data_IF_837767437932
#
_entry.id   IF_837767437932
#
_cell.length_a   1.000
_cell.length_b   1.000
_cell.length_c   1.000
_cell.angle_alpha   90.00
_cell.angle_beta   90.00
_cell.angle_gamma   90.00
#
_symmetry.space_group_name_H-M   'P 1'
#
loop_
_entity.id
_entity.type
_entity.pdbx_description
1 polymer ?
#
# COMPACT_ATOMS: atom_id res chain seq x y z
N UNK A 1 -45.18 58.63 12.00
CA UNK A 1 -45.92 57.60 11.49
C UNK A 1 -46.22 56.54 10.47
N UNK A 2 -45.71 56.82 9.13
CA UNK A 2 -45.70 55.89 7.67
C UNK A 2 -44.39 55.56 7.86
N UNK A 3 -43.74 56.18 8.11
CA UNK A 3 -42.02 55.43 8.17
C UNK A 3 -41.71 54.25 9.06
N UNK A 4 -42.23 54.78 10.15
CA UNK A 4 -41.84 53.79 11.75
C UNK A 4 -43.20 52.50 11.59
N UNK A 5 -43.62 52.62 10.84
CA UNK A 5 -44.36 51.29 9.77
C UNK A 5 -43.43 50.66 9.05
N UNK A 6 -43.25 51.35 7.88
CA UNK A 6 -42.25 50.76 6.53
C UNK A 6 -41.18 50.33 6.89
N UNK A 7 -40.54 50.73 8.47
CA UNK A 7 -39.73 50.15 9.10
C UNK A 7 -39.33 48.72 9.59
N UNK A 8 -40.80 48.89 10.29
CA UNK A 8 -41.50 47.74 10.96
C UNK A 8 -41.64 46.36 10.58
N UNK A 9 -42.33 46.84 8.85
CA UNK A 9 -42.76 45.87 8.29
C UNK A 9 -41.34 45.16 7.23
N UNK A 10 -39.98 46.61 6.83
CA UNK A 10 -38.90 45.56 6.56
C UNK A 10 -38.09 44.73 7.48
N UNK A 11 -38.44 44.87 8.66
CA UNK A 11 -37.91 43.92 9.84
C UNK A 11 -38.54 42.65 9.92
N UNK A 12 -39.41 42.92 9.64
CA UNK A 12 -40.38 41.47 9.88
C UNK A 12 -39.85 40.13 8.35
N UNK A 13 -40.03 40.79 7.35
CA UNK A 13 -39.52 40.57 6.40
C UNK A 13 -37.94 39.60 6.05
N UNK A 14 -36.94 40.45 6.95
CA UNK A 14 -35.79 39.59 7.45
C UNK A 14 -35.75 38.35 8.44
N UNK A 15 -36.76 37.74 9.11
CA UNK A 15 -37.32 36.90 9.88
C UNK A 15 -37.16 35.52 9.11
N UNK A 16 -37.55 35.47 8.13
CA UNK A 16 -38.22 34.75 7.41
C UNK A 16 -37.54 33.71 6.32
N UNK A 17 -36.50 34.19 6.67
CA UNK A 17 -35.24 33.65 5.61
C UNK A 17 -33.76 32.17 6.47
N UNK A 18 -34.61 31.81 7.52
CA UNK A 18 -33.90 30.93 7.94
C UNK A 18 -34.90 29.55 7.45
N UNK A 19 -34.93 28.97 6.27
CA UNK A 19 -35.39 27.36 6.21
C UNK A 19 -34.42 27.55 5.89
N UNK A 20 -34.12 26.21 6.91
CA UNK A 20 -33.07 25.30 7.21
C UNK A 20 -34.05 23.74 6.48
N UNK A 21 -33.11 23.97 5.07
CA UNK A 21 -33.61 22.43 4.64
C UNK A 21 -33.07 21.00 5.96
N UNK A 22 -34.25 20.71 6.27
CA UNK A 22 -33.77 19.84 7.34
C UNK A 22 -33.89 18.62 6.14
N UNK A 23 -33.12 18.24 5.20
CA UNK A 23 -32.69 17.26 4.32
C UNK A 23 -32.43 16.06 5.65
N UNK A 24 -33.19 15.07 6.00
CA UNK A 24 -32.50 14.22 6.91
C UNK A 24 -31.10 13.54 6.43
N UNK A 25 -30.15 14.39 7.10
CA UNK A 25 -29.13 13.70 6.80
C UNK A 25 -28.84 11.93 6.71
N UNK A 26 -28.97 11.47 5.36
CA UNK A 26 -29.36 10.19 4.94
C UNK A 26 -28.01 9.79 6.23
N UNK A 27 -28.52 8.65 6.89
CA UNK A 27 -27.84 7.86 8.02
C UNK A 27 -27.79 7.05 6.84
N UNK A 28 -26.55 6.38 6.71
CA UNK A 28 -25.96 5.29 5.91
C UNK A 28 -26.49 4.44 6.66
N UNK A 29 -27.27 3.63 6.14
CA UNK A 29 -27.39 2.31 7.07
C UNK A 29 -26.65 1.60 6.61
N UNK A 30 -26.50 0.94 7.77
CA UNK A 30 -24.86 0.42 7.75
C UNK A 30 -25.02 -0.68 6.60
N UNK A 31 -26.23 -1.47 6.38
CA UNK A 31 -26.46 -2.38 5.18
C UNK A 31 -26.28 -2.04 3.81
N UNK A 32 -26.24 -0.67 3.94
CA UNK A 32 -25.92 0.16 2.47
C UNK A 32 -24.47 0.23 2.44
N UNK A 33 -23.69 0.82 3.69
CA UNK A 33 -22.28 0.54 3.25
C UNK A 33 -21.35 -0.68 3.00
N UNK A 34 -21.53 -1.85 3.86
CA UNK A 34 -21.38 -3.20 3.54
C UNK A 34 -21.80 -3.68 2.06
N UNK A 35 -22.38 -3.07 1.37
CA UNK A 35 -23.25 -3.39 0.32
C UNK A 35 -22.15 -2.62 -0.79
N UNK A 36 -21.83 -1.60 -0.69
CA UNK A 36 -21.33 -0.73 -1.35
C UNK A 36 -20.00 -1.22 -1.13
N UNK A 37 -19.66 -1.54 -0.05
CA UNK A 37 -17.58 -1.52 0.03
C UNK A 37 -17.54 -3.16 -0.56
N UNK A 38 -18.93 -4.31 -0.83
CA UNK A 38 -19.15 -5.41 -0.96
C UNK A 38 -18.72 -5.21 -2.91
N UNK A 39 -19.31 -4.42 -3.29
CA UNK A 39 -19.35 -3.67 -5.01
C UNK A 39 -18.22 -3.53 -5.29
N UNK A 40 -17.44 -2.27 -4.18
CA UNK A 40 -16.13 -2.21 -4.66
C UNK A 40 -14.98 -3.16 -4.80
N UNK A 41 -15.38 -3.94 -3.63
CA UNK A 41 -14.32 -5.04 -3.78
C UNK A 41 -14.47 -6.18 -5.00
N UNK A 42 -15.91 -6.48 -5.66
CA UNK A 42 -15.85 -6.86 -6.66
C UNK A 42 -15.64 -6.71 -8.06
N UNK A 43 -15.79 -5.04 -7.77
CA UNK A 43 -15.16 -4.50 -9.13
C UNK A 43 -13.89 -4.31 -9.21
N UNK A 44 -13.19 -4.58 -8.39
CA UNK A 44 -11.38 -4.67 -8.04
C UNK A 44 -11.18 -5.84 -8.30
N UNK A 45 -11.81 -7.15 -7.92
CA UNK A 45 -11.62 -8.43 -8.34
C UNK A 45 -11.49 -8.30 -9.80
N UNK A 46 -12.70 -8.06 -10.36
CA UNK A 46 -13.35 -8.07 -12.36
C UNK A 46 -11.89 -7.20 -13.09
N UNK A 47 -11.52 -6.39 -12.23
CA UNK A 47 -10.60 -5.56 -12.76
C UNK A 47 -9.10 -6.30 -12.92
N UNK A 48 -8.37 -6.96 -11.91
CA UNK A 48 -7.16 -7.39 -11.55
C UNK A 48 -7.37 -8.23 -12.59
N UNK A 49 -8.65 -9.07 -12.77
CA UNK A 49 -8.72 -10.38 -13.56
C UNK A 49 -8.45 -9.92 -15.27
N UNK A 50 -8.79 -8.62 -15.60
CA UNK A 50 -8.86 -7.93 -16.72
C UNK A 50 -7.11 -7.25 -16.70
N UNK A 51 -6.58 -7.40 -15.92
CA UNK A 51 -5.15 -7.01 -16.11
C UNK A 51 -4.99 -5.42 -15.69
N UNK A 52 -6.38 -4.61 -15.45
CA UNK A 52 -6.11 -3.60 -15.26
C UNK A 52 -6.00 -2.97 -13.36
N UNK A 53 -4.94 -3.15 -13.35
CA UNK A 53 -4.25 -3.06 -11.86
C UNK A 53 -4.22 -1.84 -11.49
N UNK A 54 -3.80 -0.64 -12.16
CA UNK A 54 -3.86 1.00 -11.58
C UNK A 54 -5.65 0.50 -10.96
N UNK A 55 -6.72 0.41 -11.74
CA UNK A 55 -8.00 0.86 -11.13
C UNK A 55 -8.43 -0.31 -10.31
N UNK A 56 -8.11 -1.63 -10.32
CA UNK A 56 -8.04 -2.32 -9.77
C UNK A 56 -7.87 -2.52 -8.18
N UNK A 57 -6.64 -1.81 -8.00
CA UNK A 57 -6.25 -1.21 -6.69
C UNK A 57 -6.36 -0.08 -5.82
N UNK A 58 -7.14 0.92 -6.91
CA UNK A 58 -8.16 1.86 -6.33
C UNK A 58 -9.24 1.35 -6.15
N UNK A 59 -9.77 0.65 -6.93
CA UNK A 59 -10.99 -0.14 -5.80
C UNK A 59 -10.83 -0.97 -4.44
N UNK A 60 -10.10 -1.60 -4.51
CA UNK A 60 -9.34 -2.52 -3.27
C UNK A 60 -9.59 -1.59 -2.42
N UNK A 61 -8.71 -0.41 -2.56
CA UNK A 61 -8.84 0.78 -1.39
C UNK A 61 -10.00 1.83 -1.24
N UNK A 62 -10.65 1.98 -2.51
CA UNK A 62 -11.92 2.28 -1.97
C UNK A 62 -13.16 1.08 -1.05
N UNK A 63 -13.01 0.15 -1.39
CA UNK A 63 -13.73 -1.07 -0.14
C UNK A 63 -13.04 -0.92 0.64
N UNK A 64 -11.77 -0.47 1.45
CA UNK A 64 -11.01 -0.23 2.34
C UNK A 64 -11.44 1.09 3.28
N UNK A 65 -11.61 2.14 2.33
CA UNK A 65 -12.38 3.42 2.92
C UNK A 65 -13.64 3.58 3.48
N UNK A 66 -14.42 3.16 2.47
CA UNK A 66 -15.94 2.76 2.47
C UNK A 66 -16.49 1.92 3.89
N UNK A 67 -15.40 1.08 4.41
CA UNK A 67 -15.72 0.06 5.18
C UNK A 67 -14.96 -0.27 6.81
N UNK A 68 -13.98 0.82 6.95
CA UNK A 68 -12.65 0.89 7.64
C UNK A 68 -12.91 -0.15 8.82
N UNK A 69 -13.97 -0.35 9.37
CA UNK A 69 -13.71 -1.28 10.68
C UNK A 69 -14.50 -2.72 10.52
N UNK A 70 -14.59 -3.14 9.08
CA UNK A 70 -14.80 -4.31 8.60
C UNK A 70 -13.86 -5.58 8.38
N UNK A 71 -14.09 -6.57 9.08
CA UNK A 71 -13.19 -7.81 8.93
C UNK A 71 -12.81 -7.81 7.12
N UNK A 72 -13.36 -7.46 6.47
CA UNK A 72 -12.78 -6.93 4.78
C UNK A 72 -11.99 -5.76 4.60
N UNK A 73 -11.75 -5.11 5.41
CA UNK A 73 -11.05 -3.71 5.59
C UNK A 73 -9.61 -3.78 5.39
N UNK A 74 -8.86 -4.82 6.18
CA UNK A 74 -7.64 -5.42 5.92
C UNK A 74 -7.36 -5.96 4.79
N UNK A 75 -8.24 -7.31 4.67
CA UNK A 75 -8.52 -8.29 3.39
C UNK A 75 -8.00 -7.01 1.88
N UNK A 76 -8.80 -5.65 2.23
CA UNK A 76 -9.07 -5.24 0.46
C UNK A 76 -7.54 -4.42 0.55
N UNK A 77 -7.06 -3.82 1.64
CA UNK A 77 -5.81 -2.76 1.88
C UNK A 77 -4.68 -3.89 1.39
N UNK A 78 -4.63 -5.78 1.60
CA UNK A 78 -3.33 -5.79 1.20
C UNK A 78 -3.48 -6.74 0.29
N UNK A 79 -5.06 -6.41 -0.84
CA UNK A 79 -5.41 -6.71 -1.63
C UNK A 79 -5.15 -5.79 -2.84
N UNK A 80 -5.04 -4.60 -2.65
CA UNK A 80 -4.71 -3.02 -3.06
C UNK A 80 -3.41 -3.28 -3.32
N UNK A 81 -2.23 -3.50 -2.26
CA UNK A 81 -0.80 -3.72 -2.24
C UNK A 81 -0.27 -5.00 -2.89
N UNK A 82 -1.16 -5.76 -2.99
CA UNK A 82 -0.60 -7.15 -3.94
C UNK A 82 -0.92 -6.69 -5.07
N UNK A 83 -2.07 -5.93 -6.15
CA UNK A 83 -2.29 -5.62 -7.14
C UNK A 83 -1.42 -4.91 -7.91
N UNK A 84 -0.92 -4.08 -7.22
CA UNK A 84 0.15 -3.17 -7.35
C UNK A 84 1.02 -3.54 -7.96
N UNK A 85 1.88 -4.93 -6.51
CA UNK A 85 2.75 -5.58 -7.00
C UNK A 85 2.77 -6.35 -8.09
N UNK A 86 1.39 -6.89 -8.34
CA UNK A 86 1.14 -7.77 -9.54
C UNK A 86 1.32 -6.89 -11.00
N UNK A 87 1.19 -5.49 -10.89
CA UNK A 87 1.31 -4.89 -12.19
C UNK A 87 3.07 -4.14 -12.42
N UNK A 88 3.84 -4.07 -11.16
CA UNK A 88 4.66 -3.80 -11.12
C UNK A 88 4.87 -2.50 -10.77
N UNK A 89 3.97 -2.09 -10.14
CA UNK A 89 3.86 -0.38 -9.47
C UNK A 89 4.26 -0.79 -8.05
N UNK A 90 5.60 -1.21 -8.64
CA UNK A 90 6.89 -1.79 -7.05
C UNK A 90 6.79 -0.88 -5.88
N UNK A 91 6.92 0.53 -5.97
CA UNK A 91 6.81 2.11 -5.17
C UNK A 91 5.54 1.82 -4.66
N UNK A 92 4.52 1.22 -4.87
CA UNK A 92 2.85 2.27 -4.81
C UNK A 92 2.66 1.05 -3.64
N UNK A 93 3.00 -0.09 -4.30
CA UNK A 93 2.57 -1.46 -3.02
C UNK A 93 3.62 -1.79 -2.11
N UNK A 94 4.89 -0.85 -1.88
CA UNK A 94 5.67 -0.23 -0.99
C UNK A 94 4.97 0.25 -0.01
N UNK A 95 4.49 1.57 -0.42
CA UNK A 95 3.85 2.14 0.28
C UNK A 95 2.54 1.85 1.21
N UNK A 96 1.88 1.27 0.36
CA UNK A 96 0.31 0.25 0.98
C UNK A 96 0.79 -0.80 1.75
N UNK A 97 1.84 -1.82 1.58
CA UNK A 97 2.39 -2.67 2.70
C UNK A 97 3.03 -1.66 4.18
N UNK A 98 3.71 -0.69 3.41
CA UNK A 98 3.63 -0.26 4.69
C UNK A 98 2.98 0.62 5.83
N UNK A 99 1.89 1.11 5.01
CA UNK A 99 0.26 1.12 5.67
C UNK A 99 -0.14 0.70 6.29
N UNK A 100 0.15 -0.64 6.02
CA UNK A 100 -1.23 -2.18 6.30
C UNK A 100 -0.38 -2.71 7.25
N UNK A 101 0.85 -3.00 7.13
CA UNK A 101 1.83 -3.11 8.58
C UNK A 101 1.58 -1.92 9.53
N UNK A 102 1.35 -0.81 9.65
CA UNK A 102 1.06 0.20 10.52
C UNK A 102 -0.53 0.25 11.24
N UNK A 103 -0.97 -0.05 10.65
CA UNK A 103 -2.77 0.03 10.46
C UNK A 103 -3.37 -1.19 11.11
N UNK A 104 -2.69 -2.40 10.49
CA UNK A 104 -2.89 -3.64 10.64
C UNK A 104 -2.10 -4.76 11.33
N UNK A 105 -1.70 -3.98 12.64
CA UNK A 105 -0.20 -4.92 13.73
C UNK A 105 -0.22 -6.19 13.93
N UNK A 106 -1.94 -6.28 14.36
CA UNK A 106 -2.26 -7.59 14.42
C UNK A 106 -3.00 -8.63 13.70
N UNK A 107 -2.76 -8.59 12.17
CA UNK A 107 -3.34 -9.15 11.07
C UNK A 107 -2.85 -10.71 11.14
N UNK A 108 -3.17 -11.31 10.78
CA UNK A 108 -2.86 -13.02 10.36
C UNK A 108 -1.97 -13.08 9.27
N UNK A 109 -2.11 -11.80 8.35
CA UNK A 109 -1.52 -12.54 7.44
C UNK A 109 -0.24 -11.07 6.93
N UNK A 110 0.67 -10.62 8.35
CA UNK A 110 1.42 -9.99 8.61
C UNK A 110 2.75 -10.63 7.92
N UNK A 111 2.75 -11.95 7.93
CA UNK A 111 4.03 -13.05 7.12
C UNK A 111 3.74 -12.52 6.05
N UNK A 112 2.81 -12.54 5.51
CA UNK A 112 2.44 -12.47 3.68
C UNK A 112 2.80 -11.01 3.64
N UNK A 113 2.69 -10.03 3.64
CA UNK A 113 2.39 -8.64 4.02
C UNK A 113 4.58 -8.33 3.69
N UNK A 114 4.85 -8.73 4.95
CA UNK A 114 6.62 -8.62 5.35
C UNK A 114 7.13 -9.08 3.87
N UNK A 115 6.77 -10.58 3.59
CA UNK A 115 7.62 -11.32 2.40
C UNK A 115 6.73 -10.53 1.06
N UNK A 116 5.83 -10.01 0.82
CA UNK A 116 5.83 -9.01 -0.28
C UNK A 116 6.30 -7.87 -0.27
N UNK A 117 6.81 -7.49 0.87
CA UNK A 117 7.48 -6.05 0.81
C UNK A 117 9.15 -6.28 0.60
N UNK A 118 9.49 -7.46 0.92
CA UNK A 118 10.79 -7.99 0.96
C UNK A 118 11.17 -8.40 -0.63
N UNK A 119 9.56 -8.73 -1.34
CA UNK A 119 9.62 -9.20 -2.74
C UNK A 119 9.69 -7.70 -4.05
N UNK A 120 8.91 -6.96 -3.42
CA UNK A 120 9.13 -5.82 -3.85
C UNK A 120 10.24 -5.19 -4.18
N UNK A 121 10.95 -4.97 -3.22
CA UNK A 121 12.55 -4.63 -3.05
C UNK A 121 13.39 -5.37 -3.97
N UNK A 122 13.44 -7.40 -3.76
CA UNK A 122 13.89 -7.95 -5.05
C UNK A 122 13.66 -7.61 -6.04
N UNK A 123 12.35 -7.54 -6.31
CA UNK A 123 12.35 -7.12 -7.90
C UNK A 123 12.67 -5.91 -8.60
N UNK A 124 13.25 -5.05 -7.76
CA UNK A 124 13.61 -3.45 -8.00
C UNK A 124 15.15 -3.61 -7.90
N UNK A 125 15.47 -4.85 -7.89
CA UNK A 125 17.31 -5.15 -8.00
C UNK A 125 17.89 -5.51 -9.32
N UNK A 126 18.67 -4.58 -10.38
CA UNK A 126 18.79 -4.96 -11.75
C UNK A 126 19.73 -5.76 -11.90
N UNK A 127 21.03 -5.21 -11.29
CA UNK A 127 22.13 -5.67 -11.37
C UNK A 127 23.37 -4.90 -10.68
N UNK A 128 24.60 -5.83 -10.57
CA UNK A 128 25.72 -5.72 -9.82
C UNK A 128 26.22 -4.50 -9.46
N UNK A 129 26.19 -3.89 -10.64
CA UNK A 129 27.02 -2.31 -11.00
C UNK A 129 26.13 -1.12 -10.50
N UNK A 130 24.65 -1.09 -10.09
CA UNK A 130 23.76 -0.42 -9.69
C UNK A 130 23.55 0.12 -7.81
N UNK A 131 22.79 0.56 -7.88
CA UNK A 131 22.33 0.89 -6.18
C UNK A 131 22.60 -0.17 -5.48
N UNK A 132 23.05 -0.27 -4.20
CA UNK A 132 22.36 -1.41 -3.43
C UNK A 132 21.28 -1.43 -2.75
N UNK A 133 20.66 -0.35 -2.34
CA UNK A 133 19.99 0.09 -1.68
C UNK A 133 18.55 -0.80 -1.55
N UNK A 134 18.35 -0.91 -2.95
CA UNK A 134 16.70 -2.38 -2.67
C UNK A 134 16.90 -3.26 -2.39
N UNK A 135 18.36 -3.91 -2.78
CA UNK A 135 18.89 -5.35 -1.93
C UNK A 135 19.12 -5.38 -0.58
N UNK A 136 19.52 -4.06 0.21
CA UNK A 136 19.38 -4.42 1.57
C UNK A 136 18.19 -4.26 2.26
N UNK A 137 17.57 -3.51 1.68
CA UNK A 137 15.80 -3.33 1.84
C UNK A 137 15.37 -4.88 1.89
N UNK A 138 15.27 -5.42 0.90
CA UNK A 138 14.99 -6.77 0.73
C UNK A 138 15.66 -7.31 1.64
N UNK A 139 16.84 -7.62 1.74
CA UNK A 139 17.67 -8.78 2.36
C UNK A 139 16.68 -8.47 3.92
N UNK A 140 16.87 -6.98 4.37
CA UNK A 140 16.37 -6.46 5.78
C UNK A 140 15.21 -7.49 5.96
N UNK A 141 13.90 -7.36 4.97
CA UNK A 141 12.61 -7.88 5.31
C UNK A 141 12.26 -9.33 4.92
N UNK A 142 13.35 -9.65 3.96
CA UNK A 142 13.02 -11.35 4.12
C UNK A 142 14.00 -12.16 5.71
N UNK A 143 14.99 -11.48 5.94
CA UNK A 143 15.47 -12.04 7.48
C UNK A 143 14.57 -11.53 8.47
N UNK A 144 13.68 -10.60 8.60
CA UNK A 144 12.44 -10.37 9.00
C UNK A 144 11.46 -11.35 9.30
N UNK A 145 10.95 -11.64 7.91
CA UNK A 145 10.05 -13.04 7.58
C UNK A 145 10.36 -14.34 8.55
N UNK A 146 12.00 -14.48 8.33
CA UNK A 146 12.57 -15.75 8.81
C UNK A 146 12.85 -15.72 10.10
N UNK A 147 13.06 -14.60 11.26
CA UNK A 147 12.79 -14.62 12.22
C UNK A 147 11.46 -14.58 13.04
N UNK A 148 10.96 -13.97 12.58
CA UNK A 148 9.32 -14.01 13.46
C UNK A 148 8.65 -14.71 12.63
N UNK A 149 8.49 -15.16 11.85
CA UNK A 149 7.38 -16.42 10.70
C UNK A 149 8.26 -17.55 10.01
N UNK A 150 9.34 -18.05 11.80
CA UNK A 150 10.12 -18.89 10.56
C UNK A 150 9.40 -20.56 10.01
N UNK A 151 7.73 -20.56 10.67
CA UNK A 151 7.30 -21.97 10.19
C UNK A 151 6.11 -21.94 9.04
N UNK A 152 6.47 -20.68 8.41
CA UNK A 152 5.70 -20.36 7.42
C UNK A 152 6.14 -20.79 5.57
N UNK A 153 5.48 -20.68 4.70
CA UNK A 153 6.12 -20.97 3.14
C UNK A 153 6.82 -19.71 2.83
N UNK A 154 6.74 -18.67 3.33
CA UNK A 154 7.15 -17.39 3.25
C UNK A 154 8.48 -17.54 3.77
N UNK A 155 8.73 -18.00 4.60
CA UNK A 155 10.12 -18.16 5.66
C UNK A 155 11.07 -19.44 4.80
N UNK A 156 10.50 -20.21 4.30
CA UNK A 156 11.59 -20.99 3.68
C UNK A 156 11.88 -20.37 1.91
N UNK A 157 11.07 -19.72 1.40
CA UNK A 157 11.40 -19.09 0.07
C UNK A 157 12.33 -17.93 0.59
N UNK A 158 11.84 -17.11 1.62
CA UNK A 158 12.78 -16.12 1.38
C UNK A 158 14.53 -16.29 2.35
N UNK A 159 14.82 -17.72 2.38
CA UNK A 159 16.03 -18.17 2.95
C UNK A 159 17.24 -18.47 1.24
N UNK A 160 15.76 -19.00 0.22
CA UNK A 160 16.25 -19.14 -0.80
C UNK A 160 16.57 -17.54 -1.65
N UNK A 161 15.67 -16.40 -1.49
CA UNK A 161 15.71 -15.56 -2.16
C UNK A 161 16.91 -14.50 -1.22
N UNK A 162 17.56 -14.77 0.00
CA UNK A 162 18.46 -14.53 0.89
C UNK A 162 20.15 -14.84 -0.02
N UNK A 163 20.12 -16.25 -0.82
CA UNK A 163 20.95 -16.62 -0.93
C UNK A 163 21.86 -16.38 -2.25
N UNK A 164 20.28 -16.24 -3.07
CA UNK A 164 20.37 -15.51 -4.25
C UNK A 164 20.73 -13.67 -4.33
N UNK A 165 20.43 -13.20 -3.47
CA UNK A 165 20.84 -11.55 -2.67
C UNK A 165 22.59 -11.96 -2.39
N UNK A 166 22.91 -12.89 -1.72
CA UNK A 166 24.57 -13.08 -1.37
C UNK A 166 25.31 -13.01 -2.35
N UNK A 167 24.85 -13.85 -3.50
CA UNK A 167 25.27 -13.66 -5.10
C UNK A 167 25.61 -12.73 -5.75
N UNK A 168 24.75 -11.91 -5.61
CA UNK A 168 24.24 -10.53 -6.53
C UNK A 168 25.29 -9.99 -5.63
N UNK A 169 25.84 -10.00 -4.36
CA UNK A 169 26.31 -9.29 -3.43
C UNK A 169 27.69 -9.64 -3.83
N UNK A 170 28.08 -10.51 -3.67
CA UNK A 170 29.48 -11.30 -3.90
C UNK A 170 29.86 -11.13 -5.55
N UNK A 171 28.67 -11.29 -6.41
CA UNK A 171 29.21 -10.80 -7.73
C UNK A 171 29.49 -9.17 -7.60
N UNK A 172 28.75 -8.10 -6.67
CA UNK A 172 28.81 -6.70 -7.14
C UNK A 172 30.77 -6.73 -6.72
N UNK A 173 31.00 -7.23 -5.35
CA UNK A 173 32.36 -6.85 -4.46
C UNK A 173 33.53 -7.76 -5.92
N UNK A 174 33.34 -8.70 -6.42
CA UNK A 174 34.00 -8.97 -7.50
C UNK A 174 34.13 -7.87 -8.74
N UNK A 175 33.24 -7.56 -8.93
CA UNK A 175 32.63 -6.54 -10.26
C UNK A 175 33.92 -5.20 -9.82
N UNK A 176 33.84 -4.88 -8.72
CA UNK A 176 34.79 -3.87 -7.61
C UNK A 176 36.01 -4.07 -7.49
N UNK A 177 36.41 -5.02 -7.59
CA UNK A 177 37.43 -5.47 -7.31
C UNK A 177 38.59 -5.55 -8.86
N UNK A 178 37.70 -6.17 -9.65
CA UNK A 178 38.38 -6.26 -10.97
C UNK A 178 38.36 -5.08 -11.40
N UNK A 179 37.70 -3.82 -11.43
CA UNK A 179 37.70 -2.46 -11.96
C UNK A 179 38.70 -1.83 -11.36
N UNK A 180 39.48 -1.77 -9.99
CA UNK A 180 40.50 -1.78 -9.34
C UNK A 180 41.55 -2.46 -9.91
N UNK A 181 41.84 -3.89 -10.25
CA UNK A 181 42.91 -4.16 -10.93
C UNK A 181 43.48 -4.12 -12.11
N UNK A 182 42.14 -3.47 -12.87
CA UNK A 182 41.92 -3.07 -14.06
C UNK A 182 42.95 -1.36 -14.15
N UNK A 183 42.37 -0.58 -13.11
CA UNK A 183 43.24 0.25 -12.86
C UNK A 183 44.94 0.78 -12.26
N UNK A 184 45.01 -0.69 -11.82
CA UNK A 184 46.65 -0.98 -10.94
C UNK A 184 46.25 -0.73 -9.77
N UNK A 185 45.26 -0.55 -8.91
CA UNK A 185 45.27 -0.07 -7.75
C UNK A 185 44.81 -0.85 -6.48
N UNK A 186 46.01 -1.88 -6.10
CA UNK A 186 45.94 -2.88 -5.58
C UNK A 186 45.14 -3.08 -3.85
N UNK A 187 45.42 -1.77 -3.31
CA UNK A 187 44.68 -1.50 -2.30
C UNK A 187 43.35 -1.66 -2.16
N UNK A 188 42.59 -0.77 -2.99
CA UNK A 188 41.21 -1.04 -3.12
C UNK A 188 40.46 -2.07 -3.92
N UNK A 189 40.99 -2.88 -4.38
CA UNK A 189 40.93 -4.02 -4.82
C UNK A 189 41.27 -5.51 -3.72
N UNK A 190 41.87 -5.28 -2.61
CA UNK A 190 41.19 -6.33 -1.75
C UNK A 190 39.93 -5.99 -0.95
#
# INVERSE_FOLDING_TARGET
MKKDLLLKLLLILFCFSCSSDNKPRDILVEDNIEAQMSAAYKEAIFSLEKRDFLFAANKFNDAELLYPQSLWAPRAALMSAYTYYSGNYYSDSVYELKRFIKVYPDNKNLDYAYYLLAMNYYETIVDESKDLGPMIQSRKYFEHVIKNYPQTDYAVDARFKLDLIKNIFAAKQMYIGRHYIKKQKWIPAL
#
